data_IF_117323115699
#
_entry.id   IF_117323115699
#
_cell.length_a   1.000
_cell.length_b   1.000
_cell.length_c   1.000
_cell.angle_alpha   90.00
_cell.angle_beta   90.00
_cell.angle_gamma   90.00
#
_symmetry.space_group_name_H-M   'P 1'
#
loop_
_entity.id
_entity.type
_entity.pdbx_description
1 polymer ?
#
# COMPACT_ATOMS: atom_id res chain seq x y z
N UNK A 1 1.18 6.33 -1.88
CA UNK A 1 -0.22 6.69 -2.63
C UNK A 1 0.60 6.61 -4.13
N UNK A 2 -0.05 5.79 -4.47
CA UNK A 2 0.77 6.19 -6.04
C UNK A 2 0.14 7.29 -7.01
N UNK A 3 0.73 7.66 -8.07
CA UNK A 3 0.42 9.01 -8.83
C UNK A 3 0.33 8.41 -10.27
N UNK A 4 -0.96 7.80 -10.17
CA UNK A 4 -1.62 8.15 -11.42
C UNK A 4 -3.21 8.22 -11.03
N UNK A 5 -3.74 8.63 -13.11
CA UNK A 5 -5.00 9.15 -13.04
C UNK A 5 -6.33 8.45 -13.37
N UNK A 6 -7.32 8.70 -12.55
CA UNK A 6 -8.25 7.67 -12.54
C UNK A 6 -9.38 8.47 -11.96
N UNK A 7 -9.87 9.25 -12.77
CA UNK A 7 -11.39 9.92 -12.09
C UNK A 7 -10.75 11.17 -10.96
N UNK A 8 -10.41 12.24 -12.06
CA UNK A 8 -10.21 13.47 -11.33
C UNK A 8 -10.89 14.22 -10.36
N UNK A 9 -12.25 14.20 -10.42
CA UNK A 9 -13.16 14.94 -9.33
C UNK A 9 -13.30 14.44 -8.12
N UNK A 10 -13.05 13.76 -7.69
CA UNK A 10 -13.06 12.59 -6.87
C UNK A 10 -11.90 12.80 -6.23
N UNK A 11 -10.76 12.59 -6.44
CA UNK A 11 -9.36 12.46 -6.28
C UNK A 11 -9.15 13.91 -6.04
N UNK A 12 -9.42 14.73 -6.56
CA UNK A 12 -9.26 16.37 -6.22
C UNK A 12 -9.60 16.93 -5.48
N UNK A 13 -11.12 16.13 -4.83
CA UNK A 13 -12.29 16.94 -3.65
C UNK A 13 -11.37 16.10 -2.31
N UNK A 14 -11.04 14.75 -2.51
CA UNK A 14 -10.07 13.93 -1.08
C UNK A 14 -8.72 14.90 -0.89
N UNK A 15 -8.20 15.41 -1.94
CA UNK A 15 -6.99 16.08 -1.72
C UNK A 15 -7.22 17.23 -1.52
N UNK A 16 -8.27 18.25 -2.13
CA UNK A 16 -8.67 19.21 -1.08
C UNK A 16 -9.23 19.35 0.03
N UNK A 17 -9.91 18.38 0.89
CA UNK A 17 -10.40 18.06 2.00
C UNK A 17 -9.23 17.81 3.22
N UNK A 18 -8.39 17.12 2.93
CA UNK A 18 -7.27 16.15 3.17
C UNK A 18 -6.22 17.36 3.92
N UNK A 19 -5.81 18.59 3.00
CA UNK A 19 -5.14 20.10 3.01
C UNK A 19 -6.15 20.97 3.65
N UNK A 20 -7.44 20.73 3.77
CA UNK A 20 -8.18 21.36 4.50
C UNK A 20 -8.43 20.94 5.80
N UNK A 21 -7.91 19.75 6.24
CA UNK A 21 -8.17 19.23 7.57
C UNK A 21 -6.86 18.71 8.37
N UNK A 22 -5.93 19.65 7.58
CA UNK A 22 -3.85 19.63 7.55
C UNK A 22 -3.97 18.32 8.00
N UNK A 23 -4.16 17.27 7.21
CA UNK A 23 -3.83 16.04 7.41
C UNK A 23 -2.61 15.61 6.31
N UNK A 24 -1.31 15.00 7.16
CA UNK A 24 -0.44 15.07 6.51
C UNK A 24 -0.28 13.33 6.11
N UNK A 25 -0.38 13.84 4.46
CA UNK A 25 -0.09 12.55 3.75
C UNK A 25 1.13 11.81 4.27
N UNK A 26 0.90 10.50 4.42
CA UNK A 26 2.17 9.96 4.15
C UNK A 26 1.77 9.10 2.95
N UNK A 27 2.61 8.89 1.85
CA UNK A 27 2.99 8.01 0.78
C UNK A 27 3.21 6.65 1.23
N UNK A 28 1.95 6.22 0.99
CA UNK A 28 2.34 4.41 1.44
C UNK A 28 2.99 3.62 -0.06
N UNK A 29 3.94 3.14 0.74
CA UNK A 29 5.00 2.26 -0.41
C UNK A 29 6.03 1.00 0.52
N UNK A 30 6.19 0.07 0.23
CA UNK A 30 6.49 -1.00 0.33
C UNK A 30 7.43 -0.75 1.93
N UNK A 31 7.94 -1.03 2.53
CA UNK A 31 8.89 -1.20 4.18
C UNK A 31 8.05 0.06 5.05
N UNK A 32 6.94 0.60 4.53
CA UNK A 32 6.43 1.82 5.32
C UNK A 32 5.61 0.80 6.82
N UNK A 33 5.93 1.21 8.08
CA UNK A 33 5.08 0.35 9.23
C UNK A 33 3.59 1.57 9.60
N UNK A 34 2.81 0.63 9.67
CA UNK A 34 1.21 1.95 9.97
C UNK A 34 1.78 1.86 11.13
N UNK A 35 1.19 0.43 12.13
CA UNK A 35 1.27 0.48 13.17
C UNK A 35 2.14 -0.98 13.72
N UNK A 36 2.17 -0.83 15.05
CA UNK A 36 2.77 -1.74 15.97
C UNK A 36 2.98 -2.35 16.95
N UNK A 37 2.38 -2.90 17.51
CA UNK A 37 1.77 -3.08 19.27
C UNK A 37 2.06 -3.99 19.43
N UNK A 38 2.47 -4.83 20.37
CA UNK A 38 1.97 -6.43 21.28
C UNK A 38 2.16 -7.13 20.22
N UNK A 39 1.21 -7.49 19.68
CA UNK A 39 1.15 -8.81 18.59
C UNK A 39 0.46 -8.08 17.50
N UNK A 40 0.26 -6.74 17.33
CA UNK A 40 -0.16 -6.56 15.81
C UNK A 40 0.79 -5.68 15.35
N UNK A 41 1.43 -6.08 13.53
CA UNK A 41 1.70 -5.34 13.12
C UNK A 41 1.45 -5.31 11.90
N UNK A 42 0.79 -3.45 11.33
CA UNK A 42 0.52 -3.42 9.88
C UNK A 42 1.55 -2.78 9.51
N UNK A 43 1.90 -3.41 7.85
CA UNK A 43 3.17 -2.60 7.20
C UNK A 43 2.35 -2.68 5.72
N UNK A 44 3.09 -1.89 5.38
CA UNK A 44 2.93 -1.83 3.67
C UNK A 44 3.90 -2.35 2.79
N UNK A 45 3.50 -3.20 1.90
CA UNK A 45 4.71 -4.17 1.22
C UNK A 45 4.65 -3.85 -0.41
N UNK A 46 3.90 -2.75 -1.17
CA UNK A 46 3.53 -2.41 -2.63
C UNK A 46 3.00 -0.87 -2.25
N UNK A 47 2.80 0.04 -3.05
CA UNK A 47 3.88 -0.27 -4.47
C UNK A 47 5.91 -0.48 -4.18
N UNK A 48 6.51 -0.96 -4.81
CA UNK A 48 7.95 -1.07 -4.03
C UNK A 48 9.37 -0.51 -5.07
N UNK A 49 7.99 -0.08 -6.45
CA UNK A 49 8.81 0.97 -7.00
C UNK A 49 7.70 2.87 -7.22
N UNK A 50 8.03 3.57 -8.20
CA UNK A 50 7.63 4.83 -8.41
C UNK A 50 6.68 4.87 -9.86
N UNK A 51 7.38 4.31 -10.34
CA UNK A 51 6.85 4.60 -12.09
C UNK A 51 6.08 2.94 -12.67
N UNK A 52 5.13 3.36 -13.07
CA UNK A 52 4.34 1.73 -13.43
C UNK A 52 3.23 2.93 -14.52
N UNK A 53 3.54 1.94 -15.59
CA UNK A 53 2.17 2.37 -16.98
C UNK A 53 0.97 2.29 -16.31
N UNK A 54 0.47 1.07 -15.42
CA UNK A 54 -0.44 0.53 -14.93
C UNK A 54 -1.06 0.75 -13.61
N UNK A 55 -1.75 2.09 -13.58
CA UNK A 55 -2.47 2.39 -12.54
C UNK A 55 -2.97 0.96 -11.06
N UNK A 56 -3.06 0.45 -11.45
CA UNK A 56 -3.38 -0.83 -10.50
C UNK A 56 -2.10 -1.44 -10.18
N UNK A 57 -0.63 -1.31 -10.49
CA UNK A 57 0.68 -1.86 -10.14
C UNK A 57 0.52 -1.20 -8.79
N UNK A 58 -0.07 0.22 -8.66
CA UNK A 58 0.39 1.31 -7.73
C UNK A 58 -0.84 0.94 -6.41
N UNK A 59 -1.36 0.40 -6.55
CA UNK A 59 -1.77 -0.04 -5.34
C UNK A 59 -1.49 -0.84 -4.00
N UNK A 60 -2.11 -0.11 -3.01
CA UNK A 60 -1.16 -0.87 -1.86
C UNK A 60 -1.46 -2.08 -1.43
N UNK A 61 -0.59 -2.59 -1.00
CA UNK A 61 -0.35 -4.40 -0.78
C UNK A 61 -0.10 -3.66 0.96
N UNK A 62 -1.38 -4.52 1.80
CA UNK A 62 -1.15 -4.15 3.23
C UNK A 62 -0.98 -5.52 3.73
N UNK A 63 0.02 -5.98 4.51
CA UNK A 63 0.03 -6.93 5.28
C UNK A 63 -0.24 -6.91 6.65
N UNK A 64 -0.72 -7.06 7.13
CA UNK A 64 -1.94 -7.26 8.79
C UNK A 64 -0.83 -8.52 9.55
N UNK A 65 -0.48 -8.78 10.80
CA UNK A 65 0.21 -9.92 11.26
C UNK A 65 -0.09 -9.67 12.67
N UNK A 66 -1.21 -10.49 13.07
CA UNK A 66 -1.71 -10.49 14.54
C UNK A 66 -0.84 -11.50 15.12
N UNK A 67 0.22 -11.47 16.03
CA UNK A 67 0.12 -12.92 16.48
C UNK A 67 1.20 -13.68 15.22
N UNK A 68 0.56 -15.01 15.19
CA UNK A 68 1.01 -15.93 14.47
C UNK A 68 0.75 -16.55 12.96
N UNK A 69 -1.06 -15.42 12.80
CA UNK A 69 -1.61 -15.23 12.03
C UNK A 69 -1.54 -14.06 11.26
N UNK A 70 -1.17 -14.26 9.56
CA UNK A 70 -0.98 -12.88 8.53
C UNK A 70 -2.10 -12.78 7.88
N UNK A 71 -2.35 -11.39 7.39
CA UNK A 71 -3.31 -11.62 6.09
C UNK A 71 -2.80 -10.17 5.13
N UNK A 72 -3.19 -10.73 3.91
CA UNK A 72 -2.46 -9.60 2.93
C UNK A 72 -3.18 -9.49 2.18
N UNK A 73 -3.38 -8.11 1.83
CA UNK A 73 -4.24 -6.96 1.65
C UNK A 73 -3.80 -6.86 0.31
N UNK A 74 -3.92 -7.29 -1.48
CA UNK A 74 -3.39 -6.50 -2.09
C UNK A 74 -4.06 -5.83 -2.94
N UNK A 75 -5.54 -5.90 -3.03
CA UNK A 75 -6.35 -5.22 -3.78
C UNK A 75 -6.21 -5.62 -5.27
N UNK A 76 -5.88 -4.59 -6.12
CA UNK A 76 -5.73 -4.73 -7.69
C UNK A 76 -4.59 -5.22 -7.92
N UNK A 77 -3.45 -5.25 -7.02
CA UNK A 77 -1.96 -4.91 -7.51
C UNK A 77 -1.73 -6.37 -8.50
N UNK A 78 -0.91 -6.24 -9.91
CA UNK A 78 -1.16 -6.77 -10.77
C UNK A 78 0.44 -7.62 -10.85
N UNK A 79 0.42 -8.02 -11.75
CA UNK A 79 1.70 -9.68 -12.15
C UNK A 79 2.96 -8.98 -11.49
N UNK A 80 3.37 -7.39 -12.13
CA UNK A 80 4.51 -6.75 -12.24
C UNK A 80 4.44 -6.21 -10.62
N UNK A 81 3.47 -5.70 -10.12
CA UNK A 81 3.88 -5.35 -8.57
C UNK A 81 4.37 -6.78 -7.81
N UNK A 82 3.64 -7.39 -8.01
CA UNK A 82 3.72 -9.06 -7.43
C UNK A 82 5.11 -9.62 -7.24
N UNK A 83 5.74 -9.36 -8.72
CA UNK A 83 7.25 -9.42 -9.01
C UNK A 83 7.79 -8.94 -8.21
N UNK A 84 7.75 -7.79 -7.93
CA UNK A 84 8.62 -6.78 -7.30
C UNK A 84 8.25 -6.95 -5.96
N UNK A 85 7.49 -7.34 -5.49
CA UNK A 85 7.51 -7.76 -4.44
C UNK A 85 8.20 -8.83 -3.76
N UNK A 86 8.14 -9.98 -4.02
CA UNK A 86 8.73 -11.34 -4.39
C UNK A 86 10.49 -10.95 -4.25
N UNK A 87 10.67 -10.04 -5.37
CA UNK A 87 11.80 -9.85 -6.03
C UNK A 87 12.68 -9.17 -4.49
N UNK A 88 12.05 -8.24 -3.90
CA UNK A 88 12.48 -6.84 -2.42
C UNK A 88 12.77 -7.67 -1.50
N UNK A 89 12.26 -9.21 -1.35
CA UNK A 89 12.71 -10.51 -0.33
C UNK A 89 11.78 -10.08 1.00
N UNK A 90 10.76 -9.45 0.37
CA UNK A 90 9.49 -9.19 1.89
C UNK A 90 8.84 -10.47 2.08
N UNK A 91 7.99 -10.37 3.08
CA UNK A 91 7.82 -11.27 3.93
C UNK A 91 5.89 -11.37 3.98
N UNK A 92 6.22 -12.10 2.13
CA UNK A 92 4.52 -12.29 1.54
C UNK A 92 3.54 -13.60 2.54
N UNK A 93 3.93 -14.16 3.47
CA UNK A 93 3.37 -15.21 3.89
C UNK A 93 2.08 -14.62 4.66
N UNK A 94 1.11 -15.10 4.15
CA UNK A 94 -0.36 -14.95 4.95
C UNK A 94 -0.96 -16.25 5.06
N UNK A 95 -1.79 -16.21 6.17
CA UNK A 95 -2.78 -17.41 6.25
C UNK A 95 -3.72 -17.64 6.04
N UNK A 96 -4.13 -16.03 5.00
CA UNK A 96 -5.76 -15.83 4.19
C UNK A 96 -5.70 -14.70 3.50
#
# INVERSE_FOLDING_TARGET
MPKVRANKKVFEDALLLIERKGLKIKTAKAGVVVSKQDKLEVSFIAPVETGYDDLNNYSTVTRIRYGKTAFLLTGDAGTMSEAQMIASGADLKADV
#
